data_IF_823472045597
#
_entry.id   IF_823472045597
#
_cell.length_a   1.000
_cell.length_b   1.000
_cell.length_c   1.000
_cell.angle_alpha   90.00
_cell.angle_beta   90.00
_cell.angle_gamma   90.00
#
_symmetry.space_group_name_H-M   'P 1'
#
loop_
_entity.id
_entity.type
_entity.pdbx_description
1 polymer ?
#
# COMPACT_ATOMS: atom_id res chain seq x y z
N UNK A 1 26.74 -55.86 -45.59
CA UNK A 1 27.05 -54.74 -45.02
C UNK A 1 27.62 -53.77 -45.70
N UNK A 2 27.19 -52.38 -45.12
CA UNK A 2 28.29 -51.38 -46.09
C UNK A 2 29.38 -50.59 -45.49
N UNK A 3 29.53 -50.04 -46.28
CA UNK A 3 30.38 -49.31 -47.13
C UNK A 3 30.83 -47.99 -46.10
N UNK A 4 31.69 -47.34 -45.51
CA UNK A 4 32.44 -46.95 -46.24
C UNK A 4 33.71 -46.45 -45.08
N UNK A 5 34.76 -46.35 -45.35
CA UNK A 5 36.29 -45.64 -45.62
C UNK A 5 36.13 -43.92 -44.36
N UNK A 6 37.31 -44.39 -43.60
CA UNK A 6 38.18 -43.13 -42.78
C UNK A 6 39.30 -43.03 -43.21
N UNK A 7 39.89 -42.05 -43.94
CA UNK A 7 41.21 -41.75 -44.11
C UNK A 7 41.48 -39.94 -43.89
N UNK A 8 42.05 -39.50 -42.68
CA UNK A 8 42.52 -38.84 -42.03
C UNK A 8 44.45 -38.43 -42.61
N UNK A 9 44.76 -37.14 -42.89
CA UNK A 9 46.00 -37.19 -43.17
C UNK A 9 46.03 -35.49 -41.84
N UNK A 10 47.07 -36.06 -40.96
CA UNK A 10 47.51 -35.23 -40.34
C UNK A 10 48.05 -33.65 -40.67
N UNK A 11 47.42 -32.46 -40.14
CA UNK A 11 47.91 -31.07 -40.06
C UNK A 11 48.42 -30.38 -38.69
N UNK A 12 49.65 -30.21 -38.74
CA UNK A 12 49.99 -29.70 -37.19
C UNK A 12 50.00 -27.88 -37.39
N UNK A 13 50.11 -27.74 -36.56
CA UNK A 13 49.11 -25.74 -35.95
C UNK A 13 50.11 -26.02 -35.36
N UNK A 14 51.36 -24.48 -35.97
CA UNK A 14 51.67 -23.70 -35.15
C UNK A 14 51.04 -22.54 -34.75
N UNK A 15 51.09 -22.41 -33.14
CA UNK A 15 50.75 -20.99 -32.92
C UNK A 15 51.90 -19.78 -33.18
N UNK A 16 50.76 -18.99 -33.44
CA UNK A 16 51.73 -17.68 -33.63
C UNK A 16 50.68 -16.48 -32.48
N UNK A 17 51.11 -16.60 -31.86
CA UNK A 17 50.79 -15.24 -30.46
C UNK A 17 50.75 -13.94 -31.34
N UNK A 18 49.52 -13.41 -31.72
CA UNK A 18 49.08 -11.94 -31.91
C UNK A 18 48.95 -11.09 -30.72
N UNK A 19 49.73 -10.25 -30.24
CA UNK A 19 49.36 -9.45 -29.37
C UNK A 19 48.14 -7.74 -30.25
N UNK A 20 47.25 -8.30 -29.57
CA UNK A 20 46.47 -7.05 -29.89
C UNK A 20 46.67 -5.88 -28.90
N UNK A 21 47.00 -4.66 -29.46
CA UNK A 21 46.98 -3.65 -28.64
C UNK A 21 46.26 -2.57 -28.97
N UNK A 22 45.22 -2.68 -28.28
CA UNK A 22 43.99 -2.19 -27.98
C UNK A 22 44.44 -0.69 -27.85
N UNK A 23 43.77 0.12 -28.67
CA UNK A 23 44.12 1.93 -27.83
C UNK A 23 43.19 2.33 -26.78
N UNK A 24 43.77 2.91 -25.58
CA UNK A 24 43.25 2.79 -24.52
C UNK A 24 42.83 4.17 -25.21
N UNK A 25 41.24 4.94 -24.82
CA UNK A 25 40.56 5.74 -24.54
C UNK A 25 41.12 6.91 -23.66
N UNK A 26 41.75 7.61 -23.61
CA UNK A 26 42.19 8.67 -23.26
C UNK A 26 40.62 9.72 -23.04
N UNK A 27 39.45 9.36 -22.03
CA UNK A 27 39.05 10.20 -21.70
C UNK A 27 39.33 12.07 -20.81
N UNK A 28 39.50 12.52 -21.59
CA UNK A 28 39.79 14.13 -20.71
C UNK A 28 38.66 14.39 -19.96
N UNK A 29 39.19 14.42 -18.78
CA UNK A 29 38.12 14.86 -17.20
C UNK A 29 37.69 16.56 -17.72
N UNK A 30 36.47 16.31 -18.00
CA UNK A 30 35.75 17.56 -18.80
C UNK A 30 36.08 18.02 -16.68
N UNK A 31 35.94 19.40 -16.58
CA UNK A 31 36.14 20.15 -15.34
C UNK A 31 34.80 20.36 -14.90
N UNK A 32 34.27 19.57 -13.48
CA UNK A 32 32.62 19.96 -13.16
C UNK A 32 32.77 21.23 -12.71
N UNK A 33 32.59 21.91 -13.30
CA UNK A 33 31.72 23.08 -12.80
C UNK A 33 30.29 22.85 -11.58
N UNK A 34 30.95 22.84 -10.34
CA UNK A 34 30.32 22.52 -9.28
C UNK A 34 29.12 23.94 -9.27
N UNK A 35 28.35 23.94 -9.90
CA UNK A 35 26.83 24.54 -9.16
C UNK A 35 26.31 23.42 -8.28
N UNK A 36 26.60 24.02 -6.89
CA UNK A 36 25.54 23.52 -5.76
C UNK A 36 24.22 23.84 -5.93
N UNK A 37 23.48 22.94 -7.16
CA UNK A 37 22.33 23.21 -6.71
C UNK A 37 21.35 21.80 -5.80
N UNK A 38 21.07 22.08 -4.76
CA UNK A 38 20.26 21.71 -3.75
C UNK A 38 19.64 20.01 -3.70
N UNK A 39 20.39 19.96 -1.99
CA UNK A 39 20.02 18.69 -1.42
C UNK A 39 19.00 17.67 -2.02
N UNK A 40 19.14 16.67 -2.75
CA UNK A 40 18.19 15.62 -2.97
C UNK A 40 17.15 15.39 -1.77
N UNK A 41 15.96 16.42 -1.46
CA UNK A 41 15.44 15.87 -0.08
C UNK A 41 15.00 14.78 -0.91
N UNK A 42 14.90 13.57 -0.28
CA UNK A 42 14.16 12.76 -0.43
C UNK A 42 12.82 12.63 -0.13
N UNK A 43 11.28 13.05 -0.81
CA UNK A 43 10.54 13.23 -0.62
C UNK A 43 9.65 11.37 0.10
N UNK A 44 9.09 11.30 0.98
CA UNK A 44 8.81 10.19 1.56
C UNK A 44 7.21 10.39 2.31
N UNK A 45 6.55 9.98 2.12
CA UNK A 45 5.25 9.55 3.03
C UNK A 45 5.87 8.37 4.24
N UNK A 46 5.82 8.52 5.04
CA UNK A 46 6.62 7.06 5.96
C UNK A 46 5.85 6.65 7.10
N UNK A 47 4.62 7.26 8.02
CA UNK A 47 4.03 7.30 8.55
C UNK A 47 2.49 7.92 8.75
N UNK A 48 2.01 7.01 9.49
CA UNK A 48 0.24 7.84 9.83
C UNK A 48 0.06 9.58 10.25
N UNK A 49 0.81 9.75 10.65
CA UNK A 49 0.94 11.12 11.56
C UNK A 49 1.43 11.63 10.05
N UNK A 50 2.35 11.77 8.72
CA UNK A 50 2.53 12.34 7.56
C UNK A 50 0.98 12.21 6.54
N UNK A 51 0.78 11.29 6.76
CA UNK A 51 -1.16 10.71 6.47
C UNK A 51 -1.62 11.45 7.16
N UNK A 52 -2.00 12.07 8.51
CA UNK A 52 -3.05 12.99 8.83
C UNK A 52 -2.51 14.21 8.50
N UNK A 53 -0.99 14.61 8.48
CA UNK A 53 -1.39 16.29 8.00
C UNK A 53 -2.00 16.23 6.76
N UNK A 54 -1.10 15.52 5.82
CA UNK A 54 -1.59 15.46 4.87
C UNK A 54 -3.46 15.70 4.02
N UNK A 55 -4.13 14.57 5.29
CA UNK A 55 -5.34 14.71 6.02
C UNK A 55 -5.83 16.32 5.81
N UNK A 56 -5.34 17.11 6.67
CA UNK A 56 -6.12 17.99 7.25
C UNK A 56 -5.61 18.88 5.82
N UNK A 57 -4.60 19.33 5.35
CA UNK A 57 -3.99 19.73 4.19
C UNK A 57 -4.92 19.35 2.96
N UNK A 58 -5.18 18.59 2.58
CA UNK A 58 -6.59 17.98 1.58
C UNK A 58 -7.92 18.78 2.50
N UNK A 59 -8.02 18.20 3.45
CA UNK A 59 -9.56 19.08 3.79
C UNK A 59 -9.52 20.70 3.80
N UNK A 60 -8.27 21.29 4.14
CA UNK A 60 -8.13 22.60 3.68
C UNK A 60 -7.96 23.04 2.34
N UNK A 61 -7.80 22.32 1.56
CA UNK A 61 -7.32 22.60 0.08
C UNK A 61 -8.72 22.18 -0.51
N UNK A 62 -9.68 21.87 -0.03
CA UNK A 62 -10.85 20.87 -0.61
C UNK A 62 -11.78 22.26 -0.25
N UNK A 63 -11.65 22.87 1.42
CA UNK A 63 -12.78 23.89 1.38
C UNK A 63 -12.39 25.00 0.94
N UNK A 64 -11.35 25.53 0.47
CA UNK A 64 -10.71 26.60 -0.37
C UNK A 64 -11.06 26.22 -2.08
N UNK A 65 -11.34 25.09 -2.17
CA UNK A 65 -11.24 24.95 -3.58
C UNK A 65 -12.42 24.13 -3.64
N UNK A 66 -13.66 23.98 -3.52
CA UNK A 66 -14.86 22.85 -3.97
C UNK A 66 -14.98 22.56 -4.68
N UNK A 67 -14.74 22.63 -6.13
CA UNK A 67 -14.97 22.37 -7.34
C UNK A 67 -13.62 21.63 -7.96
N UNK A 68 -12.63 22.10 -6.83
CA UNK A 68 -10.94 20.98 -7.64
C UNK A 68 -10.91 19.44 -7.68
N UNK A 69 -10.38 19.23 -9.00
CA UNK A 69 -10.31 17.75 -9.37
C UNK A 69 -9.09 17.06 -8.37
N UNK A 70 -9.82 15.35 -8.33
CA UNK A 70 -8.40 14.76 -7.79
C UNK A 70 -6.96 15.29 -8.52
N UNK A 71 -6.60 15.33 -9.59
CA UNK A 71 -5.30 15.68 -10.17
C UNK A 71 -5.18 17.18 -9.60
N UNK A 72 -5.54 17.82 -9.27
CA UNK A 72 -5.11 19.04 -8.50
C UNK A 72 -4.80 19.06 -7.21
N UNK A 73 -5.84 18.18 -6.30
CA UNK A 73 -5.47 18.10 -5.30
C UNK A 73 -4.32 17.38 -5.16
N UNK A 74 -3.93 15.81 -6.03
CA UNK A 74 -2.44 15.35 -6.14
C UNK A 74 -1.78 16.01 -6.34
N UNK A 75 -1.44 17.27 -7.52
CA UNK A 75 -0.74 18.50 -7.30
C UNK A 75 -0.65 19.22 -6.78
N UNK A 76 -1.32 19.35 -5.65
CA UNK A 76 -1.46 20.37 -4.39
C UNK A 76 -0.62 19.80 -3.20
N UNK A 77 -1.37 18.74 -2.76
CA UNK A 77 -0.37 17.63 -1.79
C UNK A 77 1.03 17.33 -1.88
N UNK A 78 1.44 16.97 -3.31
CA UNK A 78 3.06 16.73 -3.73
C UNK A 78 3.70 17.91 -3.85
N UNK A 79 3.28 19.44 -4.34
CA UNK A 79 3.70 20.73 -4.19
C UNK A 79 3.83 21.15 -2.13
N UNK A 80 3.32 20.82 -1.55
CA UNK A 80 2.85 20.55 0.13
C UNK A 80 4.14 20.23 0.73
N UNK A 81 4.39 18.55 0.04
CA UNK A 81 5.62 17.81 0.37
C UNK A 81 6.82 18.63 0.09
N UNK A 82 6.87 18.83 -1.50
CA UNK A 82 8.63 19.44 -2.02
C UNK A 82 8.35 20.80 -0.61
N UNK A 83 7.43 21.77 -0.55
CA UNK A 83 7.87 22.82 0.06
C UNK A 83 8.01 21.88 1.84
N UNK A 84 8.55 21.09 2.28
CA UNK A 84 8.65 20.85 3.45
C UNK A 84 7.29 20.77 4.45
N UNK A 85 6.08 20.90 3.86
CA UNK A 85 4.89 20.57 4.80
C UNK A 85 5.06 19.63 5.99
N UNK A 86 5.23 18.41 5.41
CA UNK A 86 6.01 17.41 6.18
C UNK A 86 6.99 17.03 7.48
N UNK A 87 7.53 18.17 7.10
CA UNK A 87 8.55 18.59 8.12
C UNK A 87 8.50 19.08 9.52
N UNK A 88 7.63 20.11 9.20
CA UNK A 88 7.09 21.20 10.56
C UNK A 88 6.17 20.43 11.85
N UNK A 89 5.50 19.00 11.02
CA UNK A 89 4.60 18.35 12.52
C UNK A 89 5.97 17.18 12.46
N UNK A 90 6.96 17.09 12.77
CA UNK A 90 8.09 16.18 13.25
C UNK A 90 7.66 16.23 15.09
N UNK A 91 6.59 16.73 15.65
CA UNK A 91 6.67 16.30 17.15
C UNK A 91 6.08 15.03 17.67
N UNK A 92 7.00 13.99 17.99
CA UNK A 92 6.92 12.94 18.20
C UNK A 92 5.79 13.04 19.62
N UNK A 93 4.38 12.58 18.97
CA UNK A 93 3.58 12.84 19.64
C UNK A 93 2.52 11.53 19.77
N UNK A 94 2.80 10.99 20.53
CA UNK A 94 2.07 9.28 21.10
C UNK A 94 0.00 9.73 21.16
N UNK A 95 -0.14 10.51 20.63
CA UNK A 95 -1.66 10.74 20.61
C UNK A 95 -2.54 8.76 20.75
N UNK A 96 -2.66 8.98 21.32
CA UNK A 96 -3.76 8.01 21.86
C UNK A 96 -4.57 7.04 20.66
N UNK A 97 -4.63 6.24 20.23
CA UNK A 97 -4.74 5.85 19.22
C UNK A 97 -3.69 4.35 18.52
N UNK A 98 -3.22 3.97 19.42
CA UNK A 98 -2.30 3.02 18.64
C UNK A 98 -2.44 1.21 18.58
N UNK A 99 -4.24 1.13 18.29
CA UNK A 99 -4.55 0.43 18.22
C UNK A 99 -5.11 -0.30 16.98
N UNK A 100 -4.26 0.01 15.46
CA UNK A 100 -4.68 -0.41 13.94
C UNK A 100 -3.51 -1.46 14.48
N UNK A 101 -3.89 -2.81 14.29
CA UNK A 101 -2.76 -3.45 13.90
C UNK A 101 -1.90 -3.55 12.30
N UNK A 102 -0.61 -2.69 12.54
CA UNK A 102 0.01 -2.54 11.19
C UNK A 102 0.59 -0.58 11.58
N UNK A 103 -0.27 0.09 12.22
CA UNK A 103 -0.07 1.50 12.12
C UNK A 103 1.11 2.21 12.92
N UNK A 104 2.18 1.89 12.93
CA UNK A 104 3.37 2.42 13.40
C UNK A 104 4.09 3.12 12.20
N UNK A 105 4.73 2.44 10.73
CA UNK A 105 4.69 3.55 9.87
C UNK A 105 4.68 2.18 8.39
N UNK A 106 4.10 3.29 7.30
CA UNK A 106 3.51 2.83 6.24
C UNK A 106 4.88 1.54 5.60
N UNK A 107 4.20 0.43 5.52
CA UNK A 107 5.31 -0.57 4.76
C UNK A 107 5.94 0.07 3.49
N UNK A 108 6.80 -0.96 2.95
CA UNK A 108 7.53 0.40 1.59
C UNK A 108 6.74 -0.57 0.72
N UNK A 109 5.47 -1.15 0.42
CA UNK A 109 4.64 -1.31 -0.75
C UNK A 109 4.03 0.22 -0.70
N UNK A 110 3.02 0.66 0.48
CA UNK A 110 2.45 1.53 0.53
C UNK A 110 3.09 2.72 0.73
N UNK A 111 4.38 2.72 1.15
CA UNK A 111 5.25 4.07 0.79
C UNK A 111 5.05 4.55 -0.48
N UNK A 112 5.19 3.70 -1.75
CA UNK A 112 5.22 3.86 -2.98
C UNK A 112 4.56 4.24 -3.24
N UNK A 113 2.85 3.71 -3.01
CA UNK A 113 1.67 4.05 -3.96
C UNK A 113 1.09 5.53 -2.93
N UNK A 114 1.71 6.03 -1.96
CA UNK A 114 1.50 6.55 -1.21
C UNK A 114 2.27 7.99 -1.82
N UNK A 115 3.28 7.85 -2.07
CA UNK A 115 4.18 8.92 -2.99
C UNK A 115 3.69 9.09 -4.56
N UNK A 116 3.10 8.11 -5.53
CA UNK A 116 2.39 8.22 -6.35
C UNK A 116 0.61 8.33 -6.45
N UNK A 117 0.24 8.19 -5.49
CA UNK A 117 -1.14 8.81 -5.47
C UNK A 117 -1.59 9.42 -3.77
N UNK A 118 -1.05 10.71 -3.80
CA UNK A 118 -1.24 11.81 -2.19
C UNK A 118 -2.91 11.07 -1.55
N UNK A 119 -3.76 11.95 -2.67
CA UNK A 119 -4.93 11.29 -2.77
C UNK A 119 -5.51 10.49 -1.91
N UNK A 120 -5.31 9.20 -2.66
CA UNK A 120 -5.59 8.53 -2.46
C UNK A 120 -5.12 7.54 -1.44
N UNK A 121 -3.86 7.86 -0.70
CA UNK A 121 -3.05 7.30 0.61
C UNK A 121 -4.05 8.00 1.91
N UNK A 122 -4.28 9.42 1.69
CA UNK A 122 -5.20 9.74 2.89
C UNK A 122 -6.47 9.31 2.52
N UNK A 123 -7.22 9.00 1.67
CA UNK A 123 -8.87 8.47 1.41
C UNK A 123 -8.51 7.20 1.91
N UNK A 124 -7.59 6.31 1.91
CA UNK A 124 -7.30 5.25 2.24
C UNK A 124 -6.97 5.29 3.87
N UNK A 125 -6.47 6.06 4.26
CA UNK A 125 -6.13 6.37 5.70
C UNK A 125 -7.18 6.79 6.26
N UNK A 126 -8.29 7.83 5.97
CA UNK A 126 -9.73 8.00 6.54
C UNK A 126 -10.33 6.46 6.25
N UNK A 127 -10.71 6.07 5.60
CA UNK A 127 -11.23 4.57 5.62
C UNK A 127 -10.89 3.92 6.74
N UNK A 128 -9.83 3.87 7.09
CA UNK A 128 -8.83 2.92 8.13
C UNK A 128 -9.35 3.05 9.31
N UNK A 129 -9.29 4.76 9.62
CA UNK A 129 -9.57 5.44 10.77
C UNK A 129 -11.18 5.54 11.30
N UNK A 130 -11.83 5.49 10.36
CA UNK A 130 -13.66 5.19 9.97
C UNK A 130 -13.88 3.90 10.44
N UNK A 131 -13.39 2.54 9.51
CA UNK A 131 -13.65 1.12 10.32
C UNK A 131 -12.86 0.94 11.10
N UNK A 132 -12.12 1.50 11.79
CA UNK A 132 -11.54 0.97 13.31
C UNK A 132 -12.55 1.41 14.52
N UNK A 133 -12.94 3.01 14.00
CA UNK A 133 -13.86 3.80 14.96
C UNK A 133 -15.68 2.49 14.73
N UNK A 134 -15.65 2.19 13.95
CA UNK A 134 -16.82 1.42 13.50
C UNK A 134 -16.66 0.18 14.16
N UNK A 135 -15.94 -0.52 14.08
CA UNK A 135 -15.02 -1.94 15.02
C UNK A 135 -15.24 -2.02 16.62
N UNK A 136 -14.86 -0.93 17.26
CA UNK A 136 -14.95 -0.42 18.36
C UNK A 136 -16.13 -0.49 18.93
N UNK A 137 -17.28 1.02 17.93
CA UNK A 137 -18.32 0.96 18.02
C UNK A 137 -19.59 -0.46 18.24
N UNK A 138 -19.12 -1.22 17.36
CA UNK A 138 -19.86 -2.79 16.82
C UNK A 138 -19.70 -3.98 18.12
N UNK A 139 -17.94 -3.69 18.46
CA UNK A 139 -17.95 -4.94 19.18
C UNK A 139 -17.71 -4.76 20.67
N UNK A 140 -17.40 -2.96 20.96
CA UNK A 140 -16.26 -2.53 22.39
C UNK A 140 -14.66 -2.61 22.17
N UNK A 141 -14.26 -3.72 20.97
CA UNK A 141 -13.14 -3.42 20.70
C UNK A 141 -12.31 -3.44 19.66
N UNK A 142 -11.31 -3.74 19.49
CA UNK A 142 -10.59 -4.04 18.13
C UNK A 142 -9.31 -4.89 17.59
N UNK A 143 -9.92 -6.56 17.94
CA UNK A 143 -9.42 -7.46 17.91
C UNK A 143 -8.39 -7.79 17.06
N UNK A 144 -7.81 -9.08 17.33
CA UNK A 144 -6.96 -9.33 15.96
C UNK A 144 -7.45 -11.08 15.98
N UNK A 145 -7.56 -11.13 14.71
CA UNK A 145 -7.91 -12.37 13.99
C UNK A 145 -9.54 -13.42 14.60
N UNK A 146 -10.34 -11.91 15.65
CA UNK A 146 -11.55 -12.23 15.63
C UNK A 146 -12.47 -11.84 14.50
N UNK A 147 -14.03 -12.24 14.85
CA UNK A 147 -14.84 -11.46 14.46
C UNK A 147 -14.37 -10.07 14.26
N UNK A 148 -14.22 -9.44 15.01
CA UNK A 148 -13.93 -7.75 15.53
C UNK A 148 -12.91 -7.35 14.13
N UNK A 149 -11.88 -8.42 13.60
CA UNK A 149 -10.95 -7.72 12.78
C UNK A 149 -11.08 -8.24 11.91
N UNK A 150 -11.94 -9.49 11.29
CA UNK A 150 -12.85 -9.85 10.43
C UNK A 150 -13.26 -8.79 9.75
N UNK A 151 -14.45 -8.19 10.79
CA UNK A 151 -15.14 -6.64 10.45
C UNK A 151 -14.57 -5.74 9.97
N UNK A 152 -13.37 -5.40 10.42
CA UNK A 152 -12.37 -4.28 10.65
C UNK A 152 -11.98 -4.44 9.13
N UNK A 153 -11.68 -5.37 8.54
CA UNK A 153 -10.99 -5.82 7.36
C UNK A 153 -12.07 -5.44 6.22
N UNK A 154 -13.54 -6.29 6.32
CA UNK A 154 -14.34 -6.04 5.29
C UNK A 154 -14.93 -4.98 4.94
N UNK A 155 -15.33 -3.61 6.25
CA UNK A 155 -15.47 -2.57 6.57
C UNK A 155 -14.45 -1.63 5.13
N UNK A 156 -13.28 -1.89 5.69
CA UNK A 156 -12.03 -1.21 5.35
C UNK A 156 -12.13 -1.01 3.69
N UNK A 157 -12.71 -2.70 3.38
CA UNK A 157 -12.21 -2.23 2.03
C UNK A 157 -13.65 -1.84 1.05
N UNK A 158 -15.02 -1.71 1.78
CA UNK A 158 -16.04 -1.49 1.67
C UNK A 158 -16.05 0.05 0.76
N UNK A 159 -15.37 0.68 2.77
CA UNK A 159 -14.87 1.87 2.32
C UNK A 159 -14.28 3.00 1.35
N UNK A 160 -12.95 1.86 1.13
CA UNK A 160 -11.96 2.24 0.20
C UNK A 160 -12.56 2.18 -1.38
N UNK A 161 -13.40 1.10 -1.47
CA UNK A 161 -14.02 0.56 -2.81
C UNK A 161 -15.05 2.37 -3.14
N UNK A 162 -15.51 2.55 -2.02
CA UNK A 162 -16.48 3.71 -1.82
C UNK A 162 -16.05 5.22 -3.02
N UNK A 163 -14.40 5.25 -2.22
CA UNK A 163 -13.74 6.25 -1.94
C UNK A 163 -13.12 6.50 -3.43
N UNK A 164 -12.50 5.51 -3.89
CA UNK A 164 -11.02 4.91 -4.68
C UNK A 164 -11.44 4.39 -5.82
N UNK A 165 -12.76 3.15 -5.77
CA UNK A 165 -13.53 2.53 -6.53
C UNK A 165 -12.22 1.10 -5.79
N UNK A 166 -12.98 -0.10 -6.89
CA UNK A 166 -12.88 -1.34 -6.52
C UNK A 166 -10.91 -1.45 -6.64
N UNK A 167 -10.06 -1.46 -8.27
CA UNK A 167 -9.61 -1.67 -8.99
C UNK A 167 -8.48 -1.12 -7.51
N UNK A 168 -8.41 0.51 -7.33
CA UNK A 168 -7.82 0.88 -6.51
C UNK A 168 -7.68 0.06 -4.92
N UNK A 169 -8.77 0.26 -4.36
CA UNK A 169 -8.98 -0.63 -3.10
C UNK A 169 -8.36 -2.14 -3.24
N UNK A 170 -8.39 -2.91 -3.76
CA UNK A 170 -7.67 -3.67 -4.15
C UNK A 170 -5.85 -3.66 -4.04
N UNK A 171 -5.70 -3.09 -4.92
CA UNK A 171 -3.99 -2.70 -4.48
C UNK A 171 -3.70 -2.05 -3.60
N UNK A 172 -4.11 -1.24 -2.86
CA UNK A 172 -3.82 -0.95 -1.73
C UNK A 172 -4.41 -1.77 -0.53
N UNK A 173 -5.11 -2.68 -0.61
CA UNK A 173 -4.94 -3.48 0.45
C UNK A 173 -4.48 -5.24 0.07
N UNK A 174 -3.77 -5.04 -0.76
CA UNK A 174 -2.76 -5.90 -1.37
C UNK A 174 -1.37 -5.35 -0.76
N UNK A 175 -1.21 -4.01 -0.58
CA UNK A 175 0.15 -3.40 -0.39
C UNK A 175 -0.34 -3.47 1.19
N UNK A 176 -1.37 -3.31 1.90
CA UNK A 176 -1.43 -3.80 3.29
C UNK A 176 -0.86 -4.55 3.95
N UNK A 177 -1.57 -6.07 3.14
CA UNK A 177 -0.70 -7.43 3.43
C UNK A 177 0.54 -7.86 2.77
N UNK A 178 1.30 -6.82 2.67
CA UNK A 178 2.58 -6.89 2.32
C UNK A 178 3.76 -7.91 3.32
N UNK A 179 3.70 -7.62 4.65
CA UNK A 179 4.36 -8.44 5.99
C UNK A 179 3.56 -9.24 6.23
N UNK A 180 2.23 -9.38 5.96
CA UNK A 180 1.75 -10.43 6.66
C UNK A 180 1.79 -11.75 5.90
N UNK A 181 1.67 -12.99 6.34
CA UNK A 181 2.34 -14.36 6.27
C UNK A 181 1.24 -15.38 6.49
N UNK A 182 0.80 -16.56 5.67
CA UNK A 182 0.55 -17.87 6.38
C UNK A 182 -1.27 -17.80 6.63
N UNK A 183 -1.71 -18.33 7.61
CA UNK A 183 -3.44 -18.39 7.97
C UNK A 183 -3.73 -16.86 8.07
N UNK A 184 -3.32 -15.79 8.43
CA UNK A 184 -3.45 -14.70 8.71
C UNK A 184 -3.84 -13.90 7.46
N UNK A 185 -2.74 -13.81 6.70
CA UNK A 185 -2.59 -13.15 5.25
C UNK A 185 -4.07 -13.73 4.37
N UNK A 186 -3.96 -15.03 4.65
CA UNK A 186 -5.33 -15.81 4.01
C UNK A 186 -6.59 -14.93 4.40
N UNK A 187 -6.62 -15.03 6.01
CA UNK A 187 -7.87 -14.52 6.32
C UNK A 187 -8.57 -12.89 5.49
N UNK A 188 -7.18 -12.14 6.14
CA UNK A 188 -7.19 -11.19 5.66
C UNK A 188 -7.24 -10.16 3.94
N UNK A 189 -6.83 -11.23 3.31
CA UNK A 189 -7.25 -11.46 1.51
C UNK A 189 -8.49 -11.77 1.34
N UNK A 190 -9.28 -12.69 2.33
CA UNK A 190 -10.66 -13.21 2.40
C UNK A 190 -11.73 -11.98 2.63
N UNK A 191 -11.50 -11.64 4.18
CA UNK A 191 -12.15 -10.20 3.82
C UNK A 191 -12.05 -9.10 3.42
N UNK A 192 -10.53 -8.90 3.10
CA UNK A 192 -11.11 -7.47 2.14
C UNK A 192 -11.54 -7.74 0.69
N UNK A 193 -11.65 -9.16 0.15
CA UNK A 193 -12.67 -9.56 -0.87
C UNK A 193 -13.93 -9.41 -0.54
N UNK A 194 -14.55 -9.61 0.28
CA UNK A 194 -16.01 -10.01 0.82
C UNK A 194 -16.19 -8.35 1.28
N UNK A 195 -14.87 -7.52 1.78
CA UNK A 195 -15.39 -6.34 1.81
C UNK A 195 -16.06 -5.20 -0.04
N UNK A 196 -14.74 -5.71 -0.71
CA UNK A 196 -14.75 -5.17 -1.91
C UNK A 196 -15.99 -5.54 -3.10
N UNK A 197 -16.85 -6.61 -2.34
CA UNK A 197 -17.81 -7.27 -3.15
C UNK A 197 -19.24 -6.43 -2.54
N UNK A 198 -19.40 -5.46 -1.25
CA UNK A 198 -20.29 -5.13 -1.24
C UNK A 198 -21.09 -3.69 -2.26
N UNK A 199 -22.11 -3.76 -2.00
CA UNK A 199 -22.35 -2.51 -2.82
C UNK A 199 -22.34 -1.44 -2.00
N UNK A 200 -21.96 -0.08 -2.68
CA UNK A 200 -21.13 0.81 -1.97
C UNK A 200 -21.76 1.97 -2.58
N UNK A 201 -22.40 2.05 -3.60
CA UNK A 201 -22.93 3.38 -4.31
C UNK A 201 -24.26 3.65 -4.02
N UNK A 202 -23.91 5.21 -3.64
CA UNK A 202 -25.06 6.06 -3.33
C UNK A 202 -25.56 5.79 -1.71
N UNK A 203 -24.46 4.39 -0.95
CA UNK A 203 -25.03 3.82 0.62
C UNK A 203 -24.37 4.95 1.07
N UNK A 204 -25.16 5.08 2.42
CA UNK A 204 -24.38 5.70 4.00
C UNK A 204 -23.34 4.56 4.23
N UNK A 205 -22.82 5.66 5.12
CA UNK A 205 -21.17 4.48 6.57
C UNK A 205 -22.49 3.67 6.49
N UNK A 206 -23.29 4.11 7.26
CA UNK A 206 -24.58 2.95 8.21
C UNK A 206 -24.84 2.31 7.53
N UNK A 207 -25.37 2.31 6.38
CA UNK A 207 -25.84 1.38 5.52
C UNK A 207 -24.62 0.02 4.79
N UNK A 208 -23.30 0.55 4.54
CA UNK A 208 -22.58 -0.26 4.44
C UNK A 208 -21.63 -1.17 5.70
N UNK A 209 -22.00 -0.29 7.29
CA UNK A 209 -21.70 -1.14 8.33
C UNK A 209 -22.70 -1.94 7.99
N UNK A 210 -23.96 -1.83 8.24
CA UNK A 210 -25.37 -2.64 8.36
C UNK A 210 -24.97 -3.91 7.22
N UNK A 211 -24.10 -3.89 6.35
CA UNK A 211 -24.00 -5.11 5.12
C UNK A 211 -22.71 -5.30 5.39
N UNK A 212 -21.77 -5.16 6.40
CA UNK A 212 -20.64 -5.71 7.03
C UNK A 212 -20.90 -6.32 8.17
N UNK A 213 -21.84 -6.07 8.56
CA UNK A 213 -22.44 -6.62 9.64
C UNK A 213 -23.17 -8.06 9.63
N UNK A 214 -23.83 -7.65 8.73
CA UNK A 214 -24.82 -9.32 7.48
C UNK A 214 -23.57 -9.95 7.14
N UNK A 215 -22.88 -9.95 6.13
CA UNK A 215 -21.76 -10.40 6.05
C UNK A 215 -20.52 -11.10 7.01
N UNK A 216 -20.56 -10.82 8.27
CA UNK A 216 -20.15 -11.34 9.61
C UNK A 216 -21.06 -11.98 10.00
N UNK A 217 -22.13 -11.71 10.06
CA UNK A 217 -23.11 -12.99 10.88
C UNK A 217 -23.55 -14.14 10.35
N UNK A 218 -23.54 -13.46 9.00
CA UNK A 218 -23.91 -14.98 8.11
C UNK A 218 -22.69 -16.02 7.46
N UNK A 219 -21.38 -15.47 8.02
CA UNK A 219 -20.30 -16.55 8.00
C UNK A 219 -19.53 -16.09 6.67
N UNK A 220 -19.92 -15.74 5.76
CA UNK A 220 -19.16 -14.80 4.60
C UNK A 220 -17.85 -14.46 4.86
N UNK A 221 -17.37 -13.42 5.67
CA UNK A 221 -16.17 -13.17 6.20
C UNK A 221 -15.90 -14.73 6.98
N UNK A 222 -14.06 -14.69 7.05
CA UNK A 222 -13.56 -15.57 8.42
C UNK A 222 -12.61 -15.03 9.22
N UNK A 223 -12.85 -15.68 10.41
CA UNK A 223 -11.76 -15.74 11.80
C UNK A 223 -10.76 -16.65 11.90
N UNK A 224 -10.04 -16.91 12.41
CA UNK A 224 -8.77 -17.77 13.05
C UNK A 224 -9.32 -18.37 14.31
N UNK A 225 -9.38 -19.62 13.87
CA UNK A 225 -9.23 -20.11 15.63
C UNK A 225 -8.28 -21.59 15.78
N UNK A 226 -7.73 -21.58 16.48
CA UNK A 226 -6.99 -23.06 17.01
C UNK A 226 -5.71 -23.05 15.13
N UNK A 227 -5.94 -21.74 14.92
CA UNK A 227 -4.35 -21.84 13.83
C UNK A 227 -5.55 -21.96 12.12
N UNK A 228 -6.83 -21.93 12.24
CA UNK A 228 -7.24 -22.62 10.67
C UNK A 228 -8.51 -21.39 10.44
N UNK A 229 -8.70 -21.36 9.36
CA UNK A 229 -9.90 -20.54 9.09
C UNK A 229 -10.81 -20.91 9.20
N UNK A 230 -11.83 -20.61 10.04
CA UNK A 230 -13.07 -20.35 10.45
C UNK A 230 -14.04 -19.81 9.23
N UNK A 231 -15.44 -19.81 9.63
CA UNK A 231 -16.53 -19.12 9.14
C UNK A 231 -16.56 -17.96 10.75
N UNK A 232 -16.90 -16.89 10.42
CA UNK A 232 -17.19 -15.65 11.08
C UNK A 232 -18.70 -16.07 11.63
N UNK A 233 -19.64 -15.37 12.96
CA UNK A 233 -20.53 -15.57 12.87
C UNK A 233 -20.78 -14.15 14.18
N UNK A 234 -22.12 -14.09 14.91
CA UNK A 234 -22.52 -12.78 15.43
C UNK A 234 -21.82 -12.62 16.67
N UNK A 235 -20.93 -13.77 17.30
CA UNK A 235 -20.67 -13.39 18.47
C UNK A 235 -19.72 -12.13 18.86
N UNK A 236 -20.13 -11.61 19.57
CA UNK A 236 -19.21 -10.19 20.49
C UNK A 236 -19.95 -8.63 19.31
N UNK A 237 -20.33 -9.36 18.54
CA UNK A 237 -21.45 -8.17 17.64
C UNK A 237 -22.37 -7.34 18.99
N UNK A 238 -22.75 -6.14 18.93
CA UNK A 238 -23.59 -5.06 19.79
C UNK A 238 -24.26 -4.74 19.30
#
# INVERSE_FOLDING_TARGET
MLKKKSGWLSIVALMSILMVVSPMNVFAAESENTTRVNQDVTVEIRDTNDLATLSDELDRFVQLNPDSTEEEQDAHLIEFIKNGGLSNNRIDSRGVGDYLPGYGSLNPAERKLALAHPVQAVKVYNAGKTATNKTIEVYGQNGWQDNSDAFRHCLWNALMKQSIGVSAAEKWATAHEYNSSGVDKAMDLHNNSIGRGINVSGQSTANIVDSVKAKVRDGSCRRIINGSLVATDGSGMK
#
